data_IF_185277442521
#
_entry.id   IF_185277442521
#
_cell.length_a   1.000
_cell.length_b   1.000
_cell.length_c   1.000
_cell.angle_alpha   90.00
_cell.angle_beta   90.00
_cell.angle_gamma   90.00
#
_symmetry.space_group_name_H-M   'P 1'
#
loop_
_entity.id
_entity.type
_entity.pdbx_description
1 polymer ?
#
# COMPACT_ATOMS: atom_id res chain seq x y z
N UNK A 1 -21.29 17.10 -9.41
CA UNK A 1 -19.97 17.44 -8.12
C UNK A 1 -19.49 18.61 -8.77
N UNK A 2 -19.33 19.61 -7.94
CA UNK A 2 -18.85 21.31 -8.19
C UNK A 2 -17.25 21.01 -8.86
N UNK A 3 -16.87 20.73 -9.89
CA UNK A 3 -15.58 20.62 -10.40
C UNK A 3 -14.50 21.11 -10.59
N UNK A 4 -14.64 22.32 -9.36
CA UNK A 4 -13.43 23.15 -8.69
C UNK A 4 -13.16 23.15 -7.78
N UNK A 5 -13.78 21.70 -6.57
CA UNK A 5 -13.56 21.51 -5.35
C UNK A 5 -12.61 20.06 -4.99
N UNK A 6 -11.48 20.39 -5.11
CA UNK A 6 -10.50 19.30 -5.36
C UNK A 6 -10.86 18.19 -3.81
N UNK A 7 -11.24 18.74 -2.90
CA UNK A 7 -11.60 17.30 -1.72
C UNK A 7 -12.81 16.79 -2.50
N UNK A 8 -13.78 17.42 -2.85
CA UNK A 8 -14.90 15.98 -3.34
C UNK A 8 -14.58 15.42 -4.77
N UNK A 9 -13.90 15.92 -5.33
CA UNK A 9 -13.00 15.04 -6.21
C UNK A 9 -12.38 14.05 -5.79
N UNK A 10 -11.65 14.53 -4.72
CA UNK A 10 -10.61 13.39 -3.95
C UNK A 10 -11.60 12.26 -3.76
N UNK A 11 -12.43 12.85 -2.77
CA UNK A 11 -13.64 11.80 -2.29
C UNK A 11 -14.16 10.96 -2.92
N UNK A 12 -14.70 11.53 -4.04
CA UNK A 12 -15.43 10.81 -5.16
C UNK A 12 -14.30 9.71 -5.58
N UNK A 13 -12.86 9.92 -5.94
CA UNK A 13 -11.75 9.22 -6.27
C UNK A 13 -11.66 7.89 -5.16
N UNK A 14 -11.49 8.28 -3.75
CA UNK A 14 -11.58 6.99 -2.91
C UNK A 14 -13.06 6.32 -2.84
N UNK A 15 -13.99 6.64 -2.74
CA UNK A 15 -15.62 6.03 -2.90
C UNK A 15 -15.74 4.81 -4.20
N UNK A 16 -14.80 5.70 -5.29
CA UNK A 16 -14.93 4.98 -6.58
C UNK A 16 -14.03 3.61 -6.62
N UNK A 17 -12.56 3.79 -5.94
CA UNK A 17 -11.53 2.99 -5.97
C UNK A 17 -12.14 1.98 -4.61
N UNK A 18 -12.54 2.33 -3.86
CA UNK A 18 -12.87 1.47 -2.34
C UNK A 18 -14.43 0.84 -2.66
N UNK A 19 -14.90 1.14 -3.58
CA UNK A 19 -16.37 0.27 -4.16
C UNK A 19 -15.81 -0.56 -5.53
N UNK A 20 -14.58 -0.74 -5.59
CA UNK A 20 -13.94 -1.60 -6.93
C UNK A 20 -14.77 -0.75 -7.93
N UNK A 21 -15.50 0.45 -8.33
CA UNK A 21 -15.74 1.31 -9.98
C UNK A 21 -14.53 1.66 -10.76
N UNK A 22 -13.65 0.64 -10.85
CA UNK A 22 -12.27 1.39 -11.08
C UNK A 22 -12.26 2.07 -12.39
N UNK A 23 -13.42 1.40 -13.00
CA UNK A 23 -13.17 2.20 -14.93
C UNK A 23 -14.11 3.71 -14.47
N UNK A 24 -14.86 4.08 -13.57
CA UNK A 24 -15.46 4.88 -13.27
C UNK A 24 -14.45 5.96 -12.16
N UNK A 25 -13.74 5.18 -11.78
CA UNK A 25 -12.69 6.15 -10.93
C UNK A 25 -11.53 6.56 -12.02
N UNK A 26 -11.58 5.85 -12.98
CA UNK A 26 -10.36 6.05 -13.77
C UNK A 26 -11.02 7.32 -15.35
N UNK A 27 -11.71 7.10 -15.38
CA UNK A 27 -12.70 8.30 -16.15
C UNK A 27 -13.25 9.68 -15.74
N UNK A 28 -13.31 9.89 -14.41
CA UNK A 28 -13.19 10.68 -13.36
C UNK A 28 -12.20 11.38 -12.97
N UNK A 29 -11.05 10.30 -12.92
CA UNK A 29 -9.71 11.15 -12.43
C UNK A 29 -9.22 11.46 -14.19
N UNK A 30 -9.31 11.02 -15.04
CA UNK A 30 -8.65 11.45 -16.22
C UNK A 30 -9.20 12.42 -16.74
N UNK A 31 -10.44 12.71 -16.47
CA UNK A 31 -11.29 13.81 -17.07
C UNK A 31 -11.11 15.15 -16.23
N UNK A 32 -10.78 14.88 -15.29
CA UNK A 32 -10.72 15.72 -14.06
C UNK A 32 -9.26 16.64 -13.78
N UNK A 33 -8.30 15.41 -13.74
CA UNK A 33 -7.24 15.55 -13.22
C UNK A 33 -6.17 17.00 -14.02
N UNK A 34 -6.37 17.04 -15.43
CA UNK A 34 -6.10 18.24 -16.25
C UNK A 34 -6.10 19.63 -15.98
N UNK A 35 -7.57 19.70 -14.86
CA UNK A 35 -8.28 20.93 -14.44
C UNK A 35 -7.65 21.23 -13.11
N UNK A 36 -6.82 20.57 -12.93
CA UNK A 36 -5.98 21.12 -11.57
C UNK A 36 -4.88 20.53 -11.18
N UNK A 37 -3.73 22.19 -11.05
CA UNK A 37 -2.92 22.63 -11.20
C UNK A 37 -1.63 21.48 -10.57
N UNK A 38 -0.77 21.26 -11.15
CA UNK A 38 0.27 20.12 -10.37
C UNK A 38 0.90 20.72 -9.27
N UNK A 39 0.98 21.83 -8.71
CA UNK A 39 1.23 22.37 -7.50
C UNK A 39 0.24 22.54 -6.44
N UNK A 40 -0.98 21.68 -7.18
CA UNK A 40 -2.11 21.27 -5.81
C UNK A 40 -1.44 20.25 -5.02
N UNK A 41 -2.14 20.29 -3.75
CA UNK A 41 -1.30 19.42 -2.35
C UNK A 41 -2.04 17.76 -2.70
N UNK A 42 -3.15 17.77 -3.05
CA UNK A 42 -3.65 16.44 -3.87
C UNK A 42 -3.35 16.00 -5.20
N UNK A 43 -3.01 16.69 -6.22
CA UNK A 43 -2.78 16.36 -7.65
C UNK A 43 -2.05 15.07 -7.61
N UNK A 44 -0.67 14.61 -7.34
CA UNK A 44 -0.15 13.88 -7.32
C UNK A 44 -0.93 12.55 -6.12
N UNK A 45 -1.61 12.69 -4.98
CA UNK A 45 -2.19 12.01 -4.54
C UNK A 45 -3.99 10.90 -5.42
N UNK A 46 -4.44 12.02 -6.34
CA UNK A 46 -5.63 11.86 -7.38
C UNK A 46 -4.94 10.93 -8.25
N UNK A 47 -3.87 11.19 -8.80
CA UNK A 47 -3.41 10.48 -9.71
C UNK A 47 -2.58 9.49 -9.26
N UNK A 48 -2.65 9.12 -7.54
CA UNK A 48 -1.97 7.84 -7.41
C UNK A 48 -3.12 6.57 -7.42
N UNK A 49 -4.40 7.23 -7.03
CA UNK A 49 -5.59 6.06 -7.57
C UNK A 49 -5.52 5.34 -9.14
N UNK A 50 -5.64 6.63 -10.07
CA UNK A 50 -5.12 5.62 -11.07
C UNK A 50 -3.80 5.21 -11.48
N UNK A 51 -2.80 4.87 -10.89
CA UNK A 51 -2.03 4.27 -10.80
C UNK A 51 -2.00 3.08 -10.27
N UNK A 52 -3.03 3.27 -9.26
CA UNK A 52 -3.19 1.68 -8.38
C UNK A 52 -4.26 0.96 -9.19
N UNK A 53 -5.23 1.83 -9.83
CA UNK A 53 -5.83 1.02 -11.00
C UNK A 53 -5.22 0.53 -11.88
N UNK A 54 -4.24 0.94 -12.75
CA UNK A 54 -3.75 -0.10 -13.59
C UNK A 54 -2.93 -1.01 -13.29
N UNK A 55 -2.07 -0.47 -11.73
CA UNK A 55 -1.69 -1.96 -10.97
C UNK A 55 -2.67 -2.73 -10.82
N UNK A 56 -3.54 -2.77 -10.10
CA UNK A 56 -4.61 -3.61 -10.04
C UNK A 56 -4.77 -4.50 -11.63
N UNK A 57 -5.11 -4.46 -12.22
CA UNK A 57 -5.19 -4.93 -13.91
C UNK A 57 -3.54 -5.16 -14.34
N UNK A 58 -2.30 -5.50 -13.77
CA UNK A 58 -1.32 -5.29 -14.49
C UNK A 58 -0.57 -4.94 -15.25
N UNK A 59 -1.41 -3.37 -15.67
CA UNK A 59 -1.33 -2.93 -16.62
C UNK A 59 0.54 -1.63 -15.96
N UNK A 60 1.55 -2.62 -15.68
CA UNK A 60 2.81 -1.65 -15.46
C UNK A 60 3.26 -0.67 -15.78
N UNK A 61 3.14 -0.66 -17.12
CA UNK A 61 3.10 0.09 -18.27
C UNK A 61 2.89 1.60 -18.07
N UNK A 62 1.23 1.68 -17.87
CA UNK A 62 0.50 2.18 -17.11
C UNK A 62 0.77 3.06 -15.90
N UNK A 63 0.83 1.92 -14.82
CA UNK A 63 1.02 2.17 -13.59
C UNK A 63 2.27 3.49 -13.35
N UNK A 64 3.33 2.80 -14.11
CA UNK A 64 4.54 3.51 -14.20
C UNK A 64 4.57 4.74 -14.58
N UNK A 65 4.08 4.84 -15.58
CA UNK A 65 4.04 6.12 -16.72
C UNK A 65 3.26 7.15 -15.58
N UNK A 66 2.54 6.91 -14.91
CA UNK A 66 1.06 7.94 -13.93
C UNK A 66 2.02 8.14 -12.95
N UNK A 67 2.56 7.37 -12.31
CA UNK A 67 3.33 7.73 -11.07
C UNK A 67 4.69 8.50 -11.26
N UNK A 68 5.57 8.15 -12.57
CA UNK A 68 6.48 9.06 -12.83
C UNK A 68 6.12 10.24 -12.99
N UNK A 69 5.01 10.55 -13.63
CA UNK A 69 4.95 11.48 -13.86
C UNK A 69 3.99 12.53 -12.73
N UNK A 70 3.54 12.08 -11.79
CA UNK A 70 2.54 12.76 -11.27
C UNK A 70 2.65 12.78 -9.37
N UNK A 71 3.14 11.31 -9.48
CA UNK A 71 3.77 10.65 -7.80
C UNK A 71 5.17 10.63 -7.06
N UNK A 72 5.56 10.07 -7.99
CA UNK A 72 7.20 9.98 -7.89
C UNK A 72 7.65 10.99 -7.02
N UNK A 73 8.74 11.13 -6.02
CA UNK A 73 9.08 12.33 -4.97
C UNK A 73 9.59 13.34 -5.92
N UNK A 74 10.25 13.24 -6.95
CA UNK A 74 10.83 14.38 -7.74
C UNK A 74 9.77 14.87 -8.94
N UNK A 75 8.37 14.80 -9.06
CA UNK A 75 7.37 15.13 -9.50
C UNK A 75 6.30 15.34 -8.96
N UNK A 76 5.75 14.78 -7.71
CA UNK A 76 4.65 15.77 -6.73
C UNK A 76 5.02 16.96 -6.22
N UNK A 77 4.57 18.16 -6.06
CA UNK A 77 4.60 19.27 -5.30
C UNK A 77 3.77 19.10 -3.70
N UNK A 78 3.14 17.72 -3.69
CA UNK A 78 2.11 17.48 -2.69
C UNK A 78 2.68 17.92 -1.45
N UNK A 79 2.25 17.36 0.15
CA UNK A 79 3.00 17.91 1.14
C UNK A 79 3.37 16.29 1.00
N UNK A 80 4.30 16.76 2.06
CA UNK A 80 5.61 15.29 2.34
C UNK A 80 4.89 14.14 2.80
N UNK A 81 3.56 14.27 3.92
CA UNK A 81 2.63 12.83 4.06
C UNK A 81 1.97 12.16 3.02
N UNK A 82 1.89 12.85 1.85
CA UNK A 82 1.30 12.54 0.69
C UNK A 82 2.51 11.24 -0.12
N UNK A 83 3.77 12.50 -0.83
CA UNK A 83 4.45 12.22 -1.23
C UNK A 83 5.39 10.77 -0.45
N UNK A 84 5.72 10.93 0.84
CA UNK A 84 6.13 9.59 1.53
C UNK A 84 4.68 8.19 1.39
N UNK A 85 3.38 8.97 2.01
CA UNK A 85 2.69 7.61 1.50
C UNK A 85 1.98 6.91 0.04
N UNK A 86 1.73 7.65 -0.83
CA UNK A 86 1.98 7.58 -2.23
C UNK A 86 3.08 6.95 -2.87
N UNK A 87 4.13 7.30 -2.59
CA UNK A 87 5.34 6.80 -3.04
C UNK A 87 5.47 5.48 -2.36
N UNK A 88 5.66 5.17 -1.26
CA UNK A 88 5.92 3.82 -0.59
C UNK A 88 5.11 2.36 -0.71
N UNK A 89 3.84 3.22 -0.59
CA UNK A 89 2.69 2.31 -0.80
C UNK A 89 2.48 1.86 -2.45
N UNK A 90 2.62 2.82 -3.26
CA UNK A 90 2.80 2.57 -4.86
C UNK A 90 3.85 0.93 -4.73
N UNK A 91 5.16 1.35 -4.15
CA UNK A 91 6.17 0.85 -4.94
C UNK A 91 6.20 -0.53 -4.38
N UNK A 92 5.74 -0.50 -2.85
CA UNK A 92 5.37 -1.44 -2.29
C UNK A 92 4.75 -2.95 -2.52
N UNK A 93 4.00 -2.31 -3.93
CA UNK A 93 2.68 -2.64 -4.41
C UNK A 93 3.21 -3.34 -4.80
N UNK A 94 3.62 -2.83 -6.36
CA UNK A 94 4.19 -3.05 -7.11
C UNK A 94 5.29 -4.82 -7.27
N UNK A 95 6.28 -4.70 -5.95
CA UNK A 95 6.68 -5.88 -5.34
C UNK A 95 5.91 -6.68 -5.01
N UNK A 96 5.32 -6.60 -4.10
CA UNK A 96 3.98 -7.42 -3.39
C UNK A 96 3.15 -8.54 -4.62
N UNK A 97 3.02 -7.67 -5.75
CA UNK A 97 1.64 -7.97 -6.68
C UNK A 97 2.93 -8.84 -7.90
N UNK A 98 4.18 -9.53 -7.16
CA UNK A 98 5.25 -9.66 -8.36
C UNK A 98 5.57 -9.22 -10.02
N UNK A 99 5.80 -7.73 -9.05
CA UNK A 99 5.96 -6.91 -10.57
C UNK A 99 7.79 -6.38 -9.96
N UNK A 100 8.62 -6.21 -10.82
CA UNK A 100 9.63 -5.63 -10.63
C UNK A 100 9.53 -4.28 -10.38
N UNK A 101 10.30 -3.39 -9.70
CA UNK A 101 10.21 -2.50 -9.11
C UNK A 101 11.30 -1.85 -9.91
N UNK A 102 11.33 -0.66 -11.02
CA UNK A 102 12.79 -0.28 -11.32
C UNK A 102 13.52 0.37 -10.45
N UNK A 103 15.07 -0.13 -10.89
CA UNK A 103 16.13 0.44 -10.02
C UNK A 103 16.54 1.79 -10.00
N UNK A 104 16.77 2.33 -8.82
CA UNK A 104 16.39 3.34 -8.18
C UNK A 104 15.19 3.91 -7.31
N UNK A 105 13.91 3.58 -7.76
CA UNK A 105 13.06 4.06 -7.19
C UNK A 105 13.00 3.82 -5.63
N UNK A 106 13.32 3.11 -5.51
CA UNK A 106 13.38 2.53 -3.82
C UNK A 106 14.34 3.47 -3.04
N UNK A 107 15.27 3.59 -3.44
CA UNK A 107 16.68 5.06 -3.33
C UNK A 107 15.98 6.45 -3.14
N UNK A 108 15.41 6.58 -4.45
CA UNK A 108 14.89 8.01 -4.47
C UNK A 108 13.91 8.59 -3.31
N UNK A 109 13.11 7.01 -3.46
CA UNK A 109 12.14 7.28 -1.86
C UNK A 109 12.57 7.73 -0.31
N UNK A 110 13.68 6.34 -0.13
CA UNK A 110 14.51 6.69 0.93
C UNK A 110 15.29 8.07 1.07
N UNK A 111 15.95 8.52 -0.32
CA UNK A 111 16.27 9.89 0.21
C UNK A 111 15.39 10.81 0.44
N UNK A 112 14.02 11.05 -0.18
CA UNK A 112 13.19 12.06 -0.40
C UNK A 112 12.80 11.68 1.65
N UNK A 113 12.20 10.35 1.79
CA UNK A 113 11.53 9.84 3.23
C UNK A 113 12.70 10.81 4.34
N UNK A 114 13.80 10.21 4.24
CA UNK A 114 15.27 10.52 5.20
C UNK A 114 15.29 11.99 5.86
N UNK A 115 14.25 13.31 4.94
CA UNK A 115 14.35 14.50 5.24
C UNK A 115 13.23 14.77 6.25
N UNK A 116 12.45 13.88 6.33
CA UNK A 116 10.66 13.47 7.35
C UNK A 116 10.29 12.72 7.73
N UNK A 117 9.52 12.62 8.86
CA UNK A 117 8.81 11.57 9.81
C UNK A 117 10.05 10.99 10.46
N UNK A 118 11.24 11.61 10.91
CA UNK A 118 12.65 11.06 11.52
C UNK A 118 12.28 10.56 12.64
N UNK A 119 11.58 11.00 13.85
CA UNK A 119 10.80 10.47 14.88
C UNK A 119 9.80 9.69 14.54
N UNK A 120 9.49 8.71 15.49
CA UNK A 120 8.34 7.76 15.48
C UNK A 120 7.36 8.71 16.32
N UNK A 121 5.69 8.24 16.34
CA UNK A 121 4.75 8.67 16.75
C UNK A 121 3.67 9.41 15.62
N UNK A 122 3.73 9.23 14.90
CA UNK A 122 2.64 9.37 13.90
C UNK A 122 2.33 8.03 12.79
N UNK A 123 1.45 6.79 13.49
CA UNK A 123 1.32 5.91 12.90
C UNK A 123 1.02 5.93 11.51
N UNK A 124 0.49 6.77 10.92
CA UNK A 124 0.38 6.54 8.96
C UNK A 124 1.52 6.88 8.49
N UNK A 125 2.39 7.75 9.20
CA UNK A 125 3.67 7.81 8.57
C UNK A 125 4.24 6.88 8.97
N UNK A 126 4.48 6.23 10.47
CA UNK A 126 5.64 5.65 10.92
C UNK A 126 5.53 4.36 9.51
N UNK A 127 4.44 3.43 9.62
CA UNK A 127 4.63 2.45 8.29
C UNK A 127 5.14 2.24 7.17
N UNK A 128 4.43 3.75 7.32
CA UNK A 128 5.64 4.04 5.55
C UNK A 128 6.73 3.86 5.01
N UNK A 129 7.42 4.46 6.86
CA UNK A 129 8.53 5.17 6.79
C UNK A 129 9.11 3.31 6.65
N UNK A 130 8.51 2.55 7.58
CA UNK A 130 9.03 0.94 7.78
C UNK A 130 9.03 0.48 6.16
N UNK A 131 7.95 0.66 5.48
CA UNK A 131 7.93 0.06 4.11
C UNK A 131 9.17 0.49 3.28
N UNK A 132 9.60 1.85 3.23
CA UNK A 132 10.95 2.51 2.41
C UNK A 132 12.13 1.87 2.90
N UNK A 133 12.20 1.45 4.84
CA UNK A 133 13.48 1.06 5.29
C UNK A 133 13.49 -0.65 5.12
N UNK A 134 12.56 -1.34 5.03
CA UNK A 134 12.40 -2.65 5.00
C UNK A 134 12.52 -3.01 3.48
N UNK A 135 11.89 -2.16 2.20
CA UNK A 135 12.46 -2.33 1.09
C UNK A 135 14.04 -1.94 0.28
N UNK A 136 14.27 -1.13 1.44
CA UNK A 136 16.21 -0.94 1.46
C UNK A 136 16.83 -1.59 2.29
N UNK A 137 16.49 -2.64 2.48
CA UNK A 137 17.39 -3.36 3.36
C UNK A 137 17.66 -2.76 4.77
N UNK A 138 16.95 -2.05 5.36
CA UNK A 138 17.65 -0.59 6.46
C UNK A 138 16.68 -1.35 7.48
N UNK A 139 17.07 -2.90 7.64
CA UNK A 139 16.78 -3.40 9.10
C UNK A 139 16.96 -2.57 10.70
N UNK A 140 18.03 -1.81 10.60
CA UNK A 140 18.58 -0.96 11.93
C UNK A 140 16.58 0.13 11.85
N UNK A 141 16.86 0.97 10.93
CA UNK A 141 15.62 1.76 10.98
C UNK A 141 14.71 1.52 11.03
N UNK A 142 14.20 0.30 10.87
CA UNK A 142 12.60 -0.42 11.17
C UNK A 142 12.93 -0.94 12.87
N UNK A 143 13.63 -1.51 13.21
CA UNK A 143 13.76 -1.83 14.71
C UNK A 143 14.01 -0.61 16.04
N UNK A 144 14.88 0.16 15.03
CA UNK A 144 14.82 1.99 15.73
C UNK A 144 13.08 2.23 16.02
N UNK A 145 12.75 2.68 15.25
CA UNK A 145 11.43 2.57 14.75
C UNK A 145 10.34 2.36 15.66
N UNK A 146 10.22 1.21 15.62
CA UNK A 146 9.98 -0.37 16.84
C UNK A 146 10.04 -0.27 17.89
N UNK A 147 11.22 0.03 18.12
CA UNK A 147 11.42 0.76 19.87
C UNK A 147 11.32 1.85 20.34
N UNK A 148 11.22 2.63 19.32
CA UNK A 148 10.10 4.16 19.67
C UNK A 148 9.15 3.66 20.08
N UNK A 149 8.11 3.27 18.88
CA UNK A 149 7.08 2.80 19.24
C UNK A 149 6.24 2.23 20.33
N UNK A 150 7.43 1.22 20.79
CA UNK A 150 6.24 0.63 22.03
C UNK A 150 6.85 1.22 22.89
N UNK A 151 8.05 2.21 23.25
CA UNK A 151 7.97 3.04 24.51
C UNK A 151 6.96 4.00 24.37
N UNK A 152 6.20 4.21 23.17
CA UNK A 152 5.04 5.58 23.15
C UNK A 152 3.86 4.38 23.66
N UNK A 153 3.49 3.09 23.42
CA UNK A 153 2.93 2.44 23.91
C UNK A 153 2.63 2.25 25.42
N UNK A 154 3.65 1.96 25.96
CA UNK A 154 4.07 1.43 27.20
C UNK A 154 4.01 2.58 27.89
N UNK A 155 4.15 4.06 27.48
CA UNK A 155 3.72 5.51 27.84
C UNK A 155 2.29 6.14 28.16
N UNK A 156 1.67 5.28 26.89
CA UNK A 156 -0.21 5.61 26.63
C UNK A 156 -0.52 6.57 25.63
N UNK A 157 1.20 6.87 24.70
CA UNK A 157 0.63 7.93 24.06
C UNK A 157 0.80 7.32 22.36
N UNK A 158 0.47 6.33 22.10
CA UNK A 158 0.50 5.78 21.14
C UNK A 158 -1.06 5.07 20.79
N UNK A 159 -2.24 5.86 20.64
CA UNK A 159 -3.33 5.33 21.00
C UNK A 159 -3.91 4.22 19.30
N UNK A 160 -3.10 4.65 18.76
CA UNK A 160 -2.88 3.25 17.56
C UNK A 160 -2.88 1.81 18.07
N UNK A 161 -1.80 1.62 19.51
CA UNK A 161 -1.46 0.61 19.82
C UNK A 161 -0.51 -0.21 19.38
N UNK A 162 -0.74 -1.39 19.11
CA UNK A 162 0.25 -2.69 18.77
C UNK A 162 0.47 -2.80 17.34
N UNK A 163 -0.44 -2.27 16.63
CA UNK A 163 -0.80 -2.66 15.52
C UNK A 163 0.26 -2.01 14.51
N UNK A 164 1.06 -0.75 15.05
CA UNK A 164 2.05 -0.22 14.29
C UNK A 164 3.45 -0.84 14.14
N UNK A 165 3.87 -0.86 15.51
CA UNK A 165 5.38 -1.66 15.11
C UNK A 165 4.93 -3.43 14.89
N UNK A 166 3.51 -4.20 14.71
CA UNK A 166 3.26 -4.71 14.22
C UNK A 166 3.67 -4.94 12.31
N UNK A 167 2.68 -3.94 12.08
CA UNK A 167 2.85 -3.96 10.75
C UNK A 167 4.26 -3.76 10.37
N UNK A 168 5.00 -2.55 10.95
CA UNK A 168 6.69 -2.39 11.00
C UNK A 168 7.36 -3.54 10.81
N UNK A 169 7.59 -4.27 11.84
CA UNK A 169 7.92 -5.85 11.73
C UNK A 169 7.77 -6.90 10.66
N UNK A 170 6.46 -6.96 10.30
CA UNK A 170 5.98 -7.67 8.96
C UNK A 170 5.96 -7.37 7.72
N UNK A 171 6.44 -5.93 7.78
CA UNK A 171 7.24 -5.60 6.88
C UNK A 171 8.38 -5.72 6.26
N UNK A 172 9.35 -5.69 7.37
CA UNK A 172 10.69 -6.24 7.09
C UNK A 172 10.72 -7.77 6.97
N UNK A 173 9.72 -8.81 7.48
CA UNK A 173 9.61 -10.00 7.17
C UNK A 173 9.44 -10.36 5.68
N UNK A 174 8.38 -9.80 5.08
CA UNK A 174 8.02 -9.89 4.07
C UNK A 174 9.25 -9.07 3.14
N UNK A 175 9.89 -8.19 3.08
CA UNK A 175 10.85 -7.62 2.17
C UNK A 175 12.21 -8.90 2.31
N UNK A 176 12.16 -9.07 3.64
CA UNK A 176 13.36 -10.66 3.66
C UNK A 176 12.84 -11.82 3.16
N UNK A 177 11.71 -12.31 2.36
CA UNK A 177 11.07 -13.51 2.79
C UNK A 177 10.26 -14.22 3.47
N UNK A 178 10.51 -13.83 4.64
CA UNK A 178 10.01 -14.51 5.37
C UNK A 178 8.44 -14.44 5.71
N UNK A 179 7.81 -14.78 4.94
CA UNK A 179 6.45 -14.58 4.23
C UNK A 179 5.62 -15.38 5.59
N UNK A 180 5.94 -16.61 6.17
CA UNK A 180 5.46 -17.11 7.01
C UNK A 180 5.07 -16.38 8.48
N UNK A 181 6.74 -16.08 8.93
CA UNK A 181 6.53 -14.94 9.93
C UNK A 181 5.89 -13.26 9.70
N UNK A 182 5.89 -12.64 8.57
CA UNK A 182 5.02 -11.85 8.15
C UNK A 182 3.38 -11.75 8.19
N UNK A 183 3.07 -13.26 8.03
CA UNK A 183 1.68 -13.47 8.20
C UNK A 183 1.65 -13.67 9.96
N UNK A 184 2.18 -14.83 10.31
CA UNK A 184 2.24 -14.27 11.98
C UNK A 184 2.11 -13.79 12.72
N UNK A 185 2.51 -12.31 12.19
CA UNK A 185 3.24 -11.03 12.99
C UNK A 185 1.52 -10.30 12.55
N UNK A 186 0.97 -10.24 11.20
CA UNK A 186 -0.01 -9.22 10.51
C UNK A 186 -0.98 -9.81 11.33
N UNK A 187 -1.72 -11.26 10.87
CA UNK A 187 -2.44 -11.97 11.37
C UNK A 187 -3.67 -11.36 12.53
N UNK A 188 -2.74 -11.09 13.54
CA UNK A 188 -3.75 -10.87 15.05
C UNK A 188 -4.29 -9.56 15.11
N UNK A 189 -3.53 -8.30 14.09
CA UNK A 189 -3.65 -7.12 14.05
C UNK A 189 -4.36 -6.80 12.96
N UNK A 190 -4.80 -7.57 11.96
CA UNK A 190 -5.37 -7.19 10.59
C UNK A 190 -6.92 -6.18 10.57
N UNK A 191 -7.53 -6.55 12.42
CA UNK A 191 -8.95 -5.63 12.21
C UNK A 191 -8.37 -4.68 12.93
N UNK A 192 -7.16 -3.96 13.37
CA UNK A 192 -6.99 -3.01 14.04
C UNK A 192 -5.89 -2.25 13.01
N UNK A 193 -6.06 -2.29 11.95
CA UNK A 193 -5.37 -1.38 10.91
C UNK A 193 -6.21 -0.54 10.63
N UNK A 194 -7.23 -0.11 10.98
CA UNK A 194 -7.76 1.10 11.07
C UNK A 194 -7.61 2.33 11.84
N UNK A 195 -7.20 1.72 12.56
CA UNK A 195 -6.22 2.71 13.72
C UNK A 195 -5.08 3.36 13.36
N UNK A 196 -4.39 3.25 12.48
CA UNK A 196 -2.98 4.01 12.10
C UNK A 196 -3.85 5.18 11.08
N UNK A 197 -5.24 5.58 10.56
CA UNK A 197 -5.28 6.76 9.54
C UNK A 197 -4.99 6.40 9.16
N UNK A 198 -5.65 7.54 7.80
CA UNK A 198 -5.51 7.39 6.02
C UNK A 198 -6.72 6.62 5.79
N UNK A 199 -6.97 6.50 4.28
CA UNK A 199 -8.06 6.47 4.08
C UNK A 199 -8.11 4.47 3.95
N UNK A 200 -9.04 4.01 3.04
CA UNK A 200 -9.20 2.39 2.85
C UNK A 200 -8.33 2.02 1.58
N UNK A 201 -8.18 2.69 0.65
CA UNK A 201 -7.03 2.58 -0.03
C UNK A 201 -5.88 2.34 -0.10
N UNK A 202 -5.42 3.31 1.46
CA UNK A 202 -4.07 3.94 1.94
C UNK A 202 -3.59 2.78 2.54
N UNK A 203 -4.83 1.79 3.77
CA UNK A 203 -4.54 0.89 4.39
C UNK A 203 -4.49 -0.54 3.66
N UNK A 204 -5.23 -0.36 3.13
CA UNK A 204 -5.25 -1.85 2.02
C UNK A 204 -3.54 -2.44 1.61
N UNK A 205 -2.46 -1.85 1.35
CA UNK A 205 -1.03 -2.53 1.19
C UNK A 205 -1.22 -3.54 2.36
N UNK A 206 -1.47 -3.40 3.75
CA UNK A 206 -1.49 -4.13 4.91
C UNK A 206 -1.70 -5.33 4.37
N UNK A 207 -3.18 -5.22 4.38
CA UNK A 207 -4.39 -6.54 4.03
C UNK A 207 -3.11 -7.12 3.04
N UNK A 208 -3.25 -6.30 1.51
CA UNK A 208 -2.22 -6.93 0.85
C UNK A 208 -1.18 -7.33 0.99
N UNK A 209 -0.18 -7.10 1.66
CA UNK A 209 0.84 -8.12 2.29
C UNK A 209 0.79 -8.87 3.21
N UNK A 210 -0.54 -9.26 4.03
CA UNK A 210 -1.02 -9.99 4.62
C UNK A 210 -1.27 -11.38 3.71
N UNK A 211 -1.99 -11.26 2.45
CA UNK A 211 -2.57 -11.93 1.62
C UNK A 211 -1.66 -12.57 1.08
N UNK A 212 -0.45 -11.64 0.38
CA UNK A 212 0.62 -12.22 -0.69
C UNK A 212 1.54 -13.35 0.91
N UNK A 213 1.81 -12.61 1.73
CA UNK A 213 2.46 -13.69 2.65
C UNK A 213 1.97 -15.01 2.63
N UNK A 214 0.49 -15.23 3.13
CA UNK A 214 0.09 -16.39 3.03
C UNK A 214 -0.28 -17.34 2.14
N UNK A 215 -0.29 -16.41 0.70
CA UNK A 215 0.27 -17.03 -0.28
C UNK A 215 1.32 -17.81 -0.74
N UNK A 216 2.34 -16.80 -0.37
CA UNK A 216 3.96 -17.40 -0.89
C UNK A 216 4.41 -18.18 0.94
N UNK A 217 3.58 -18.59 1.63
CA UNK A 217 4.13 -19.08 3.17
C UNK A 217 3.51 -20.63 3.01
N UNK A 218 2.64 -20.70 2.49
CA UNK A 218 1.92 -22.08 1.82
C UNK A 218 0.41 -22.36 2.61
N UNK A 219 -0.21 -21.08 3.17
CA UNK A 219 -1.29 -21.05 4.23
C UNK A 219 -2.31 -20.48 3.02
N UNK A 220 -2.73 -21.54 1.73
CA UNK A 220 -3.79 -21.47 1.03
C UNK A 220 -5.57 -21.26 1.54
N UNK A 221 -5.38 -21.69 2.37
CA UNK A 221 -6.54 -21.72 3.08
C UNK A 221 -6.95 -20.66 3.52
N UNK A 222 -6.07 -19.98 4.37
CA UNK A 222 -6.78 -19.02 5.60
C UNK A 222 -6.42 -17.57 4.06
N UNK A 223 -5.64 -17.46 2.80
CA UNK A 223 -5.76 -16.48 1.76
C UNK A 223 -6.90 -16.54 1.05
N UNK A 224 -7.37 -18.42 0.81
CA UNK A 224 -8.89 -18.22 -0.01
C UNK A 224 -9.68 -17.66 0.97
N UNK A 225 -10.01 -17.77 1.93
CA UNK A 225 -10.85 -17.29 2.79
C UNK A 225 -11.00 -15.48 2.55
N UNK A 226 -9.88 -14.77 2.64
CA UNK A 226 -9.63 -13.26 2.15
C UNK A 226 -10.04 -12.78 1.33
N UNK A 227 -9.90 -13.43 0.36
CA UNK A 227 -9.94 -13.32 -1.30
C UNK A 227 -11.29 -13.31 -0.76
N UNK A 228 -12.66 -14.77 -0.97
CA UNK A 228 -13.96 -14.42 -0.84
C UNK A 228 -14.29 -12.84 -0.24
N UNK A 229 -13.80 -13.20 1.45
CA UNK A 229 -14.60 -11.90 1.70
C UNK A 229 -14.37 -10.70 1.29
N UNK A 230 -13.13 -10.41 0.74
CA UNK A 230 -12.83 -9.21 -0.51
C UNK A 230 -13.87 -9.06 -1.72
N UNK A 231 -13.72 -10.36 -2.25
CA UNK A 231 -14.22 -10.38 -3.75
C UNK A 231 -16.26 -10.25 -3.49
N UNK A 232 -16.54 -11.15 -2.10
CA UNK A 232 -17.69 -10.67 -2.03
C UNK A 232 -18.00 -9.14 -1.46
N UNK A 233 -17.21 -8.62 -1.05
CA UNK A 233 -17.38 -6.70 -0.76
C UNK A 233 -17.16 -5.98 -2.04
N UNK A 234 -16.71 -6.39 -2.56
CA UNK A 234 -16.13 -5.48 -4.24
C UNK A 234 -15.35 -6.12 -5.44
N UNK A 235 -15.72 -5.82 -6.73
CA UNK A 235 -15.19 -6.87 -8.08
C UNK A 235 -13.67 -5.93 -7.41
N UNK A 236 -12.23 -6.99 -8.03
CA UNK A 236 -10.80 -6.70 -8.16
C UNK A 236 -10.42 -7.32 -9.03
N UNK A 237 -9.83 -7.48 -9.80
CA UNK A 237 -9.23 -7.71 -10.81
C UNK A 237 -7.88 -8.69 -10.36
N UNK A 238 -7.49 -7.92 -9.81
CA UNK A 238 -6.26 -8.24 -8.99
C UNK A 238 -6.72 -9.77 -8.21
N UNK A 239 -8.00 -9.38 -7.23
CA UNK A 239 -8.21 -10.56 -6.39
C UNK A 239 -8.67 -11.56 -7.08
N UNK A 240 -9.47 -11.56 -8.31
CA UNK A 240 -9.54 -12.89 -9.01
C UNK A 240 -9.00 -13.32 -9.32
N UNK A 241 -7.66 -12.98 -10.20
CA UNK A 241 -6.10 -13.48 -10.34
C UNK A 241 -5.42 -14.06 -9.38
N UNK A 242 -5.52 -13.45 -7.72
CA UNK A 242 -4.87 -13.93 -6.91
C UNK A 242 -5.36 -15.41 -6.61
N UNK A 243 -7.05 -15.56 -6.54
CA UNK A 243 -7.48 -16.81 -5.86
C UNK A 243 -7.83 -17.43 -7.06
N UNK A 244 -7.34 -17.13 -8.21
CA UNK A 244 -6.94 -18.05 -9.73
C UNK A 244 -5.83 -18.70 -9.75
N UNK A 245 -5.11 -18.29 -9.12
CA UNK A 245 -3.16 -18.79 -8.85
C UNK A 245 -3.37 -19.80 -7.64
N UNK A 246 -4.19 -19.73 -6.36
CA UNK A 246 -4.24 -20.40 -5.05
C UNK A 246 -5.19 -21.61 -5.80
N UNK A 247 -6.36 -21.59 -6.82
CA UNK A 247 -6.94 -22.83 -7.29
C UNK A 247 -6.02 -23.91 -8.62
N UNK A 248 -5.09 -23.08 -9.10
CA UNK A 248 -4.36 -23.38 -9.60
C UNK A 248 -2.84 -24.27 -8.85
N UNK A 249 -2.66 -23.57 -8.11
CA UNK A 249 -1.72 -24.10 -7.52
C UNK A 249 -2.47 -26.16 -6.46
N UNK A 250 -3.94 -25.93 -6.01
CA UNK A 250 -4.24 -26.84 -5.51
C UNK A 250 -4.51 -28.28 -6.86
N UNK A 251 -4.25 -28.00 -7.75
CA UNK A 251 -4.93 -29.02 -8.68
C UNK A 251 -3.73 -30.42 -8.76
N UNK A 252 -4.39 -31.21 -8.57
CA UNK A 252 -3.54 -32.56 -8.24
C UNK A 252 -2.83 -32.39 -9.42
N UNK A 253 -1.55 -33.07 -9.99
CA UNK A 253 -0.85 -33.60 -10.74
C UNK A 253 -1.45 -34.76 -11.38
N UNK A 254 -2.16 -34.57 -12.04
CA UNK A 254 -2.75 -35.90 -12.90
C UNK A 254 -2.34 -36.27 -14.24
N UNK A 255 -1.43 -37.85 -13.09
CA UNK A 255 -0.60 -38.51 -14.25
C UNK A 255 0.12 -38.27 -15.50
N UNK A 256 1.37 -38.00 -15.10
CA UNK A 256 2.25 -38.77 -16.44
C UNK A 256 3.15 -40.23 -15.99
#
# INVERSE_FOLDING_TARGET
MRRHNVNAAHAVAHVLYESGANDEAQDMITGWLPEYDKTGVLHGHIAWHSALIALERADTVRALGIYNEHVAPTASLGTPINIVSDTSSFLWRMQAYGHAVPAGMWDAAAKYASDYFKEAGFPFADFHMALVAAATGDSTAVEQRVAVLNRLIDEGKLPAGPVVPAICRASLAFAEEKYALAAEILEPVARDVVRIGGSGAQREVVEDTLLVALMRSGEAGKAHVILNERLHRRPSPRDERWLDQLRGAQAPLANQ
#
